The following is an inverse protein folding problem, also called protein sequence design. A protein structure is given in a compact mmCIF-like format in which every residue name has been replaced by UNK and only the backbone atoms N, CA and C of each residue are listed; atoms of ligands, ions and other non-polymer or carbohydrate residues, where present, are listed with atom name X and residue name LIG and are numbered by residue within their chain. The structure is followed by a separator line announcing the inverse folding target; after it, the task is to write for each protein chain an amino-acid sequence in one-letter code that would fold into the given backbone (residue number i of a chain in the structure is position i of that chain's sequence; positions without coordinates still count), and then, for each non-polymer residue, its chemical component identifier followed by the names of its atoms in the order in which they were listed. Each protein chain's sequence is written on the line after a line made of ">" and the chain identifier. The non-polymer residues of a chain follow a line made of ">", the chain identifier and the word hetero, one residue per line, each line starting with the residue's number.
data_IF_322125012445
#
_entry.id   IF_322125012445
#
_cell.length_a   1.000
_cell.length_b   1.000
_cell.length_c   1.000
_cell.angle_alpha   90.00
_cell.angle_beta   90.00
_cell.angle_gamma   90.00
#
_symmetry.space_group_name_H-M   'P 1'
#
loop_
_entity.id
_entity.type
_entity.pdbx_description
1 polymer ?
#
# COMPACT_ATOMS: atom_id res chain seq x y z
N UNK A 1 -10.63 5.54 -10.64
CA UNK A 1 -9.42 5.65 -10.27
C UNK A 1 -8.24 4.89 -10.69
N UNK A 2 -8.04 3.26 -10.87
CA UNK A 2 -7.16 2.71 -10.42
C UNK A 2 -6.92 2.42 -12.11
N UNK A 3 -8.25 2.44 -13.21
CA UNK A 3 -7.98 2.22 -14.55
C UNK A 3 -6.68 3.28 -15.24
N UNK A 4 -7.15 4.58 -14.78
CA UNK A 4 -6.96 5.69 -15.00
C UNK A 4 -5.58 5.99 -14.78
N UNK A 5 -5.27 5.15 -13.44
CA UNK A 5 -3.67 5.26 -13.41
C UNK A 5 -2.72 4.29 -14.24
N UNK A 6 -4.03 2.75 -14.53
CA UNK A 6 -3.25 2.69 -15.60
C UNK A 6 -3.03 2.79 -17.01
N UNK A 7 -4.11 3.18 -17.07
CA UNK A 7 -3.38 4.13 -18.48
C UNK A 7 -2.48 5.22 -18.82
N UNK A 8 -2.31 6.05 -17.62
CA UNK A 8 -1.47 6.55 -17.11
C UNK A 8 0.28 6.33 -16.90
N UNK A 9 0.31 4.86 -16.59
CA UNK A 9 1.64 4.22 -16.74
C UNK A 9 1.69 3.59 -18.32
N UNK A 10 0.61 3.07 -18.74
CA UNK A 10 1.26 2.86 -20.42
C UNK A 10 1.63 3.93 -21.24
N UNK A 11 0.92 5.26 -20.87
CA UNK A 11 1.12 6.41 -21.48
C UNK A 11 2.52 6.67 -21.39
N UNK A 12 2.66 7.17 -20.19
CA UNK A 12 4.18 7.56 -19.66
C UNK A 12 5.53 7.03 -20.15
N UNK A 13 4.81 5.20 -19.89
CA UNK A 13 6.17 3.98 -21.06
C UNK A 13 6.42 4.62 -22.30
N UNK A 14 5.27 4.83 -23.02
CA UNK A 14 5.14 4.77 -24.60
C UNK A 14 5.68 5.96 -25.00
N UNK A 15 5.21 7.20 -24.30
CA UNK A 15 5.46 8.48 -24.59
C UNK A 15 7.19 9.32 -24.23
N UNK A 16 7.42 8.23 -22.88
CA UNK A 16 8.29 9.11 -22.10
C UNK A 16 9.19 8.69 -21.76
N UNK A 17 8.55 6.58 -22.19
CA UNK A 17 10.36 5.91 -21.94
C UNK A 17 10.46 5.55 -20.45
N UNK A 18 9.14 6.26 -19.57
CA UNK A 18 9.45 5.67 -18.13
C UNK A 18 8.35 4.51 -17.29
N UNK A 19 9.48 3.87 -16.24
CA UNK A 19 8.21 2.79 -16.19
C UNK A 19 8.11 3.33 -14.48
N UNK A 20 7.06 2.73 -14.16
CA UNK A 20 6.17 2.95 -12.41
C UNK A 20 5.51 2.24 -11.93
N UNK A 21 5.74 2.27 -10.58
CA UNK A 21 5.32 1.09 -10.15
C UNK A 21 3.84 1.64 -9.30
N UNK A 22 2.95 1.17 -8.69
CA UNK A 22 1.91 1.85 -7.98
C UNK A 22 1.91 0.53 -6.40
N UNK A 23 2.18 1.11 -5.16
CA UNK A 23 2.03 1.05 -3.82
C UNK A 23 0.27 1.50 -3.04
N UNK A 24 0.04 0.35 -2.54
CA UNK A 24 -1.48 0.32 -2.20
C UNK A 24 -0.97 1.25 -0.85
N UNK A 25 -1.34 2.51 -0.11
CA UNK A 25 -0.96 2.52 0.80
C UNK A 25 -2.00 2.60 1.97
N UNK A 26 -1.41 2.17 3.62
CA UNK A 26 -2.60 1.85 3.92
C UNK A 26 -2.84 3.57 4.92
N UNK A 27 -3.29 4.38 5.89
CA UNK A 27 -3.20 5.06 6.47
C UNK A 27 -3.70 4.43 8.26
N UNK A 28 -2.24 4.71 8.48
CA UNK A 28 -1.69 3.98 10.49
C UNK A 28 -2.33 4.86 11.40
N UNK A 29 -2.93 5.83 10.87
CA UNK A 29 -3.70 6.84 11.65
C UNK A 29 -5.11 6.32 11.61
N UNK A 30 -5.81 5.46 10.99
CA UNK A 30 -7.03 5.21 10.76
C UNK A 30 -7.36 3.33 11.56
N UNK A 31 -8.67 3.34 11.83
CA UNK A 31 -8.55 1.87 12.20
C UNK A 31 -8.32 0.91 11.00
N UNK A 32 -7.13 -0.54 11.56
CA UNK A 32 -6.63 -1.36 10.42
C UNK A 32 -7.96 -2.01 10.11
N UNK A 33 -9.25 -2.13 10.03
CA UNK A 33 -10.21 -2.68 9.58
C UNK A 33 -10.74 -1.89 8.42
N UNK A 34 -10.32 -0.73 8.49
CA UNK A 34 -10.21 0.07 7.23
C UNK A 34 -9.44 -0.44 5.90
N UNK A 35 -8.05 -0.46 6.56
CA UNK A 35 -7.15 -0.49 5.45
C UNK A 35 -7.58 -2.51 4.93
N UNK A 36 -7.96 -2.93 5.58
CA UNK A 36 -8.84 -4.86 5.38
C UNK A 36 -9.39 -4.45 4.31
N UNK A 37 -10.32 -3.78 4.64
CA UNK A 37 -11.81 -3.42 3.68
C UNK A 37 -11.26 -3.01 2.38
N UNK A 38 -10.21 -1.99 2.58
CA UNK A 38 -9.35 -1.54 1.25
C UNK A 38 -8.48 -2.40 0.39
N UNK A 39 -7.60 -2.77 0.80
CA UNK A 39 -6.86 -4.60 0.26
C UNK A 39 -7.95 -5.45 -0.38
N UNK A 40 -8.69 -6.08 -0.01
CA UNK A 40 -10.42 -6.50 -0.28
C UNK A 40 -11.11 -5.87 -1.14
N UNK A 41 -11.20 -4.55 -1.14
CA UNK A 41 -12.12 -3.93 -2.39
C UNK A 41 -11.27 -3.54 -3.44
N UNK A 42 -10.01 -3.65 -3.53
CA UNK A 42 -8.62 -4.41 -4.27
C UNK A 42 -8.84 -5.28 -5.28
N UNK A 43 -9.38 -6.09 -4.81
CA UNK A 43 -9.00 -7.41 -5.51
C UNK A 43 -9.41 -7.48 -6.82
N UNK A 44 -9.91 -6.65 -7.54
CA UNK A 44 -10.22 -6.66 -9.60
C UNK A 44 -8.95 -5.99 -9.71
N UNK A 45 -7.92 -5.57 -9.04
CA UNK A 45 -7.11 -4.84 -9.20
C UNK A 45 -5.35 -5.33 -8.52
N UNK A 46 -5.54 -6.63 -8.15
CA UNK A 46 -4.40 -6.68 -7.47
C UNK A 46 -2.96 -6.78 -8.44
N UNK A 47 -3.62 -7.63 -9.39
CA UNK A 47 -2.29 -7.72 -10.55
C UNK A 47 -2.05 -6.40 -10.89
N UNK A 48 -2.24 -5.07 -11.02
CA UNK A 48 -2.20 -3.74 -10.98
C UNK A 48 -0.93 -3.33 -9.67
N UNK A 49 -0.77 -3.35 -8.67
CA UNK A 49 -0.12 -3.01 -7.48
C UNK A 49 1.30 -4.35 -7.75
N UNK A 50 2.04 -3.36 -7.88
CA UNK A 50 3.53 -3.64 -7.53
C UNK A 50 3.98 -3.85 -5.75
N UNK A 51 3.10 -3.48 -5.03
CA UNK A 51 3.36 -3.78 -3.65
C UNK A 51 2.35 -3.15 -2.63
N UNK A 52 2.21 -2.88 -1.53
CA UNK A 52 1.67 -2.68 -0.38
C UNK A 52 2.23 -1.51 0.32
N UNK A 53 1.70 -0.38 1.37
CA UNK A 53 2.08 0.57 2.26
C UNK A 53 1.48 0.79 3.28
N UNK A 54 2.13 1.50 4.34
CA UNK A 54 1.91 1.77 5.95
C UNK A 54 2.08 2.96 5.24
N UNK A 55 1.66 4.08 5.49
CA UNK A 55 2.28 4.97 5.63
C UNK A 55 1.25 6.14 6.86
N UNK A 56 1.25 7.77 6.78
CA UNK A 56 0.86 8.49 7.68
C UNK A 56 1.12 8.95 9.08
N UNK A 57 0.77 9.78 9.81
CA UNK A 57 0.89 9.94 11.19
C UNK A 57 1.40 8.73 11.99
N UNK A 58 2.50 8.55 12.58
CA UNK A 58 3.22 7.35 13.11
C UNK A 58 3.38 7.24 14.39
N UNK A 59 3.42 8.39 15.06
CA UNK A 59 3.33 8.81 16.65
C UNK A 59 1.98 8.30 17.29
N UNK A 60 2.09 6.88 18.24
CA UNK A 60 0.82 6.88 18.58
C UNK A 60 -0.25 5.85 17.84
N UNK A 61 0.56 5.11 16.54
CA UNK A 61 0.15 4.18 15.48
C UNK A 61 1.05 3.55 15.28
N UNK A 62 0.65 2.29 16.57
CA UNK A 62 1.84 1.31 16.33
C UNK A 62 1.80 0.38 15.34
N UNK A 63 2.40 0.09 14.39
CA UNK A 63 2.48 -0.62 12.92
C UNK A 63 1.71 -2.64 13.34
N UNK A 64 1.94 -3.00 14.35
CA UNK A 64 1.21 -4.22 14.96
C UNK A 64 -0.35 -4.10 14.86
N UNK A 65 -0.79 -2.91 14.64
CA UNK A 65 -2.15 -3.25 14.39
C UNK A 65 -2.69 -3.59 12.76
N UNK A 66 -1.81 -3.30 12.10
CA UNK A 66 -2.10 -3.93 10.91
C UNK A 66 -1.19 -5.16 10.55
N UNK A 67 -1.02 -5.92 11.35
CA UNK A 67 -0.29 -7.10 11.11
C UNK A 67 -0.99 -8.18 9.97
N UNK A 68 -2.34 -8.39 10.68
CA UNK A 68 -3.49 -8.73 10.19
C UNK A 68 -3.85 -8.39 7.95
N UNK A 69 -3.45 -7.66 7.71
CA UNK A 69 -3.38 -6.45 6.51
C UNK A 69 -1.93 -7.21 6.08
N UNK A 70 -1.24 -7.22 6.67
CA UNK A 70 0.21 -7.55 5.82
C UNK A 70 0.29 -8.87 5.73
N UNK A 71 -0.19 -9.83 6.21
CA UNK A 71 -0.58 -11.40 6.01
C UNK A 71 -1.48 -11.58 5.28
N UNK A 72 -2.00 -10.76 4.99
CA UNK A 72 -2.82 -11.38 3.77
C UNK A 72 -2.55 -10.52 2.67
N UNK A 73 -1.68 -9.66 2.26
CA UNK A 73 -0.91 -8.96 1.44
C UNK A 73 0.08 -9.91 1.18
N UNK A 74 0.26 -10.85 1.78
CA UNK A 74 1.67 -11.71 1.69
C UNK A 74 1.44 -12.76 0.88
N UNK A 75 -0.26 -13.64 1.21
CA UNK A 75 -0.47 -14.88 1.24
C UNK A 75 -0.72 -14.24 -0.83
N UNK A 76 -1.53 -13.06 -0.70
CA UNK A 76 -1.77 -13.08 -2.03
C UNK A 76 -0.51 -12.92 -3.11
N UNK A 77 0.52 -12.88 -2.38
CA UNK A 77 2.19 -12.74 -3.50
C UNK A 77 2.77 -10.98 -3.46
N UNK A 78 2.21 -10.29 -2.93
CA UNK A 78 1.95 -8.64 -2.94
C UNK A 78 3.07 -7.68 -2.21
N UNK A 79 4.35 -7.27 -2.58
CA UNK A 79 5.60 -7.08 -1.94
C UNK A 79 4.40 -5.93 -1.14
N UNK A 80 5.27 -5.56 0.53
CA UNK A 80 5.01 -4.82 1.42
C UNK A 80 6.52 -4.19 1.87
N UNK A 81 5.58 -2.54 2.08
CA UNK A 81 6.72 -1.91 2.83
C UNK A 81 5.87 -1.21 3.68
N UNK A 82 6.44 -0.52 4.81
CA UNK A 82 6.12 0.55 6.08
C UNK A 82 7.53 1.89 5.79
N UNK A 83 6.45 3.22 6.17
CA UNK A 83 7.70 3.73 6.85
C UNK A 83 7.83 2.88 8.27
N UNK A 84 8.72 3.76 8.95
CA UNK A 84 9.04 3.03 10.33
C UNK A 84 10.50 3.79 10.73
N UNK A 85 10.71 4.49 12.21
CA UNK A 85 11.20 5.21 12.57
C UNK A 85 11.60 6.83 11.92
N UNK A 86 10.10 7.10 11.49
CA UNK A 86 10.12 8.88 11.17
C UNK A 86 10.07 9.71 12.48
N UNK A 87 8.45 9.39 12.86
CA UNK A 87 8.27 9.94 13.59
C UNK A 87 8.05 8.92 15.54
N UNK A 88 7.73 7.49 15.02
CA UNK A 88 7.70 6.62 16.07
C UNK A 88 9.08 6.31 16.63
N UNK A 89 8.93 5.65 17.99
CA UNK A 89 10.21 4.90 18.86
C UNK A 89 10.46 4.08 17.52
N UNK A 90 12.05 3.26 18.11
CA UNK A 90 12.50 2.29 17.85
C UNK A 90 12.12 0.93 17.66
N UNK A 91 11.08 0.83 18.80
CA UNK A 91 10.66 -0.26 19.41
C UNK A 91 9.66 -0.89 17.91
N UNK A 92 9.03 -0.08 18.35
CA UNK A 92 8.01 -0.09 16.68
C UNK A 92 8.14 -1.15 15.53
#
# INVERSE_FOLDING_TARGET
>A
VMEGLSLARRRAWRELGLSSALILAFLRDRPAEEAMEMLERAAPYWEMLDGVGLDSAEQGNPPEKFVAVFRFARELGIPRVAHAGEEGPPEY
#
